data_IF_934270203908
#
_entry.id   IF_934270203908
#
_cell.length_a   1.000
_cell.length_b   1.000
_cell.length_c   1.000
_cell.angle_alpha   90.00
_cell.angle_beta   90.00
_cell.angle_gamma   90.00
#
_symmetry.space_group_name_H-M   'P 1'
#
loop_
_entity.id
_entity.type
_entity.pdbx_description
1 polymer ?
#
# COMPACT_ATOMS: atom_id res chain seq x y z
N UNK A 1 8.73 2.15 13.56
CA UNK A 1 8.69 0.82 13.54
C UNK A 1 9.64 -0.27 14.11
N UNK A 2 8.68 -0.68 15.21
CA UNK A 2 9.24 -1.77 15.48
C UNK A 2 8.93 -3.35 14.79
N UNK A 3 10.17 -3.60 15.01
CA UNK A 3 10.71 -5.14 14.62
C UNK A 3 10.85 -5.92 15.63
N UNK A 4 9.90 -6.74 15.99
CA UNK A 4 10.10 -7.98 16.59
C UNK A 4 11.08 -9.01 16.41
N UNK A 5 11.46 -8.89 15.07
CA UNK A 5 13.11 -9.56 15.09
C UNK A 5 13.65 -8.90 13.69
N UNK A 6 14.85 -8.88 13.66
CA UNK A 6 15.21 -8.90 12.69
C UNK A 6 15.65 -9.22 11.28
N UNK A 7 14.76 -10.68 11.84
CA UNK A 7 14.39 -11.25 10.39
C UNK A 7 13.39 -10.56 9.66
N UNK A 8 12.18 -10.61 10.57
CA UNK A 8 10.93 -9.67 10.24
C UNK A 8 11.41 -8.19 9.15
N UNK A 9 11.98 -7.50 9.66
CA UNK A 9 12.57 -6.28 8.89
C UNK A 9 13.48 -7.00 7.66
N UNK A 10 14.02 -7.95 7.61
CA UNK A 10 15.05 -7.99 6.56
C UNK A 10 13.99 -8.61 5.47
N UNK A 11 13.15 -9.38 5.90
CA UNK A 11 11.59 -9.91 4.64
C UNK A 11 10.89 -8.79 4.38
N UNK A 12 10.67 -8.15 5.42
CA UNK A 12 9.69 -6.79 4.90
C UNK A 12 10.61 -6.04 3.70
N UNK A 13 11.94 -5.58 4.13
CA UNK A 13 13.12 -4.64 3.20
C UNK A 13 13.16 -5.68 1.91
N UNK A 14 13.45 -6.88 1.97
CA UNK A 14 13.40 -7.90 0.78
C UNK A 14 12.12 -7.81 -0.17
N UNK A 15 11.13 -7.95 0.60
CA UNK A 15 9.94 -7.72 -0.27
C UNK A 15 9.33 -6.54 -1.13
N UNK A 16 9.95 -5.55 -0.06
CA UNK A 16 9.45 -3.94 -0.83
C UNK A 16 10.61 -4.07 -2.07
N UNK A 17 11.81 -4.39 -1.70
CA UNK A 17 12.85 -4.49 -2.59
C UNK A 17 12.47 -5.51 -4.30
N UNK A 18 11.48 -6.29 -4.16
CA UNK A 18 10.86 -7.51 -5.06
C UNK A 18 9.71 -6.70 -5.97
N UNK A 19 9.41 -5.81 -5.31
CA UNK A 19 7.78 -5.11 -5.78
C UNK A 19 8.52 -4.59 -7.06
N UNK A 20 7.28 -4.97 -8.01
CA UNK A 20 7.92 -4.27 -9.93
C UNK A 20 7.78 -3.20 -9.50
N UNK A 21 8.65 -3.02 -10.27
CA UNK A 21 9.09 -1.26 -10.52
C UNK A 21 7.79 -0.25 -11.01
N UNK A 22 7.25 -1.29 -12.26
CA UNK A 22 6.13 -0.61 -12.49
C UNK A 22 5.39 0.07 -11.56
N UNK A 23 5.14 -0.79 -10.61
CA UNK A 23 4.02 -0.36 -9.61
C UNK A 23 4.42 1.47 -8.82
N UNK A 24 5.68 1.79 -8.96
CA UNK A 24 6.08 3.16 -8.19
C UNK A 24 6.02 4.27 -9.53
N UNK A 25 6.78 3.46 -10.72
CA UNK A 25 7.06 4.50 -11.43
C UNK A 25 6.15 4.32 -12.66
N UNK A 26 4.97 3.42 -12.38
CA UNK A 26 4.35 3.30 -13.40
C UNK A 26 3.13 4.27 -13.38
N UNK A 27 2.74 4.00 -11.93
CA UNK A 27 1.64 4.40 -11.19
C UNK A 27 1.75 5.80 -10.56
N UNK A 28 3.15 6.09 -10.40
CA UNK A 28 3.08 7.59 -9.66
C UNK A 28 3.62 6.87 -8.63
N UNK A 29 4.65 7.88 -7.83
CA UNK A 29 5.24 7.49 -6.25
C UNK A 29 4.36 7.99 -4.91
N UNK A 30 3.27 9.33 -5.48
CA UNK A 30 2.25 9.81 -4.70
C UNK A 30 0.80 8.57 -4.57
N UNK A 31 0.30 7.93 -5.77
CA UNK A 31 -0.28 6.68 -5.18
C UNK A 31 0.26 5.87 -4.50
N UNK A 32 1.50 5.28 -4.87
CA UNK A 32 2.54 4.23 -4.24
C UNK A 32 2.42 4.46 -2.62
N UNK A 33 2.94 5.75 -2.15
CA UNK A 33 3.01 6.17 -0.67
C UNK A 33 1.54 6.10 -0.28
N UNK A 34 0.80 6.76 -0.79
CA UNK A 34 -1.07 7.19 -0.21
C UNK A 34 -1.24 5.47 -0.10
N UNK A 35 -1.20 4.73 -0.93
CA UNK A 35 -1.92 3.08 -1.01
C UNK A 35 -0.66 2.10 0.45
N UNK A 36 0.27 2.72 0.82
CA UNK A 36 1.14 2.36 1.35
C UNK A 36 0.87 2.42 2.76
N UNK A 37 0.25 4.07 3.65
CA UNK A 37 -0.30 4.58 4.22
C UNK A 37 -1.07 4.25 5.04
N UNK A 38 -2.28 4.22 4.03
CA UNK A 38 -3.53 3.66 4.26
C UNK A 38 -3.60 2.22 4.76
N UNK A 39 -3.14 1.98 4.03
CA UNK A 39 -3.42 0.12 4.05
C UNK A 39 -2.08 -0.53 5.66
N UNK A 40 -1.59 0.70 5.98
CA UNK A 40 -0.76 0.64 7.11
C UNK A 40 -2.21 0.72 8.09
N UNK A 41 -3.21 1.96 8.04
CA UNK A 41 -4.06 1.94 8.93
C UNK A 41 -5.06 1.12 8.74
N UNK A 42 -5.38 0.42 7.91
CA UNK A 42 -6.27 -0.36 7.42
C UNK A 42 -6.33 -1.43 7.94
N UNK A 43 -4.70 -2.24 7.85
CA UNK A 43 -4.58 -3.31 8.31
C UNK A 43 -5.23 -3.35 9.92
N UNK A 44 -4.37 -2.45 10.35
CA UNK A 44 -4.69 -2.05 11.92
C UNK A 44 -5.95 -1.88 12.22
N UNK A 45 -7.02 -1.58 11.30
CA UNK A 45 -8.42 -1.42 11.79
C UNK A 45 -8.29 -3.22 11.40
N UNK A 46 -8.25 -3.43 10.73
CA UNK A 46 -8.42 -5.08 10.12
C UNK A 46 -7.99 -6.01 11.86
N UNK A 47 -6.80 -6.20 12.06
CA UNK A 47 -6.41 -6.55 13.17
C UNK A 47 -7.32 -6.32 14.42
N UNK A 48 -7.57 -4.98 14.65
CA UNK A 48 -7.97 -4.35 15.72
C UNK A 48 -9.82 -5.15 15.82
N UNK A 49 -10.54 -4.86 14.72
CA UNK A 49 -11.65 -5.72 14.67
C UNK A 49 -11.74 -7.34 14.89
N UNK A 50 -10.78 -8.00 14.27
CA UNK A 50 -10.35 -9.33 14.39
C UNK A 50 -10.31 -9.58 16.39
N UNK A 51 -9.27 -9.02 16.83
CA UNK A 51 -9.07 -9.12 18.44
C UNK A 51 -10.33 -8.91 19.22
N UNK A 52 -11.05 -8.03 18.72
CA UNK A 52 -12.40 -8.08 19.45
C UNK A 52 -13.79 -8.66 19.18
N UNK A 53 -13.70 -9.91 18.03
CA UNK A 53 -14.24 -11.12 17.87
C UNK A 53 -14.53 -12.13 18.29
N UNK A 54 -13.41 -11.93 19.42
CA UNK A 54 -13.16 -12.96 20.12
C UNK A 54 -11.89 -14.30 19.20
N UNK A 55 -11.28 -14.12 18.26
CA UNK A 55 -10.45 -14.71 17.91
C UNK A 55 -9.11 -14.62 18.91
N UNK A 56 -8.98 -15.63 19.91
CA UNK A 56 -8.04 -16.27 20.32
C UNK A 56 -6.56 -16.01 19.81
N UNK A 57 -5.49 -15.26 20.29
CA UNK A 57 -3.91 -15.27 20.01
C UNK A 57 -3.95 -13.41 19.14
N UNK A 58 -4.95 -12.95 19.28
CA UNK A 58 -5.13 -11.83 18.82
C UNK A 58 -3.79 -10.69 20.44
N UNK A 59 -2.87 -10.99 20.72
CA UNK A 59 -1.90 -10.57 21.61
C UNK A 59 -0.75 -10.00 21.13
N UNK A 60 -0.59 -9.37 20.07
CA UNK A 60 1.07 -9.24 20.16
C UNK A 60 0.60 -7.50 18.81
N UNK A 61 1.48 -6.40 19.18
CA UNK A 61 1.56 -5.36 18.56
C UNK A 61 1.93 -5.61 17.42
N UNK A 62 0.85 -5.27 16.29
CA UNK A 62 1.15 -5.50 14.89
C UNK A 62 1.86 -4.92 14.28
N UNK A 63 3.51 -5.42 13.78
CA UNK A 63 4.28 -4.64 13.05
C UNK A 63 3.78 -4.12 11.35
N UNK A 64 3.51 -2.54 11.47
CA UNK A 64 2.65 -2.09 10.71
C UNK A 64 3.65 -2.05 9.02
N UNK A 65 4.38 -2.53 8.96
CA UNK A 65 4.69 -2.00 7.46
C UNK A 65 4.17 -3.55 7.00
N UNK A 66 4.09 -5.01 7.28
CA UNK A 66 3.16 -5.55 6.04
C UNK A 66 2.32 -5.70 5.96
N UNK A 67 0.84 -4.83 6.49
CA UNK A 67 0.05 -4.47 6.19
C UNK A 67 0.11 -3.16 5.11
N UNK A 68 1.32 -2.50 5.06
CA UNK A 68 1.46 -1.84 3.95
C UNK A 68 1.78 -2.18 2.87
N UNK A 69 2.96 -3.51 2.94
CA UNK A 69 2.75 -4.18 1.93
C UNK A 69 2.00 -5.09 0.65
N UNK A 70 0.91 -5.98 2.08
CA UNK A 70 -0.50 -6.20 1.33
C UNK A 70 -1.22 -5.37 1.04
N UNK A 71 -1.10 -3.93 0.81
CA UNK A 71 -1.89 -2.81 0.43
C UNK A 71 -1.21 -2.66 -0.96
N UNK A 72 0.03 -2.31 -0.82
CA UNK A 72 0.66 -2.33 -2.32
C UNK A 72 0.56 -3.91 -3.14
N UNK A 73 0.03 -4.68 -3.01
CA UNK A 73 -0.51 -5.94 -3.41
C UNK A 73 -2.00 -5.79 -3.69
N UNK A 74 -2.17 -4.93 -3.51
CA UNK A 74 -3.87 -4.50 -3.12
C UNK A 74 -4.01 -3.27 -4.29
N UNK A 75 -3.29 -2.70 -4.32
CA UNK A 75 -2.72 -1.24 -4.95
C UNK A 75 -2.69 -2.22 -6.60
N UNK A 76 -1.69 -2.92 -7.03
CA UNK A 76 -1.13 -3.62 -7.38
C UNK A 76 -2.43 -4.96 -8.45
N UNK A 77 -3.34 -5.02 -7.35
CA UNK A 77 -4.28 -6.05 -7.83
C UNK A 77 -5.49 -4.69 -9.06
N UNK A 78 -5.99 -3.87 -8.08
CA UNK A 78 -6.59 -2.80 -8.80
C UNK A 78 -6.31 -2.30 -10.04
N UNK A 79 -4.70 -2.01 -10.16
CA UNK A 79 -4.24 -1.47 -11.09
C UNK A 79 -4.48 -2.71 -12.32
N UNK A 80 -4.15 -3.91 -11.98
CA UNK A 80 -3.67 -5.01 -13.52
C UNK A 80 -5.76 -4.95 -13.49
N UNK A 81 -6.50 -5.19 -12.49
CA UNK A 81 -8.22 -5.46 -13.04
C UNK A 81 -8.40 -4.07 -14.18
N UNK A 82 -8.20 -3.31 -13.37
CA UNK A 82 -8.49 -1.62 -14.27
C UNK A 82 -7.70 -1.73 -16.00
N UNK A 83 -6.43 -2.51 -15.63
CA UNK A 83 -6.31 -2.67 -17.61
C UNK A 83 -6.72 -4.05 -18.15
N UNK A 84 -7.20 -4.80 -17.43
CA UNK A 84 -7.86 -5.89 -18.07
C UNK A 84 -7.10 -7.24 -18.04
N UNK A 85 -5.26 -7.05 -17.07
CA UNK A 85 -4.50 -7.88 -17.32
C UNK A 85 -5.14 -9.07 -16.00
N UNK A 86 -6.01 -9.92 -16.50
CA UNK A 86 -6.51 -10.84 -15.68
C UNK A 86 -5.07 -11.93 -15.35
N UNK A 87 -4.49 -12.57 -15.97
CA UNK A 87 -3.14 -13.18 -15.84
C UNK A 87 -2.68 -13.16 -14.93
N UNK A 88 -1.98 -11.76 -15.02
CA UNK A 88 -1.23 -11.00 -14.02
C UNK A 88 -1.59 -10.85 -12.46
N UNK A 89 -2.66 -10.57 -12.40
CA UNK A 89 -3.62 -10.34 -11.36
C UNK A 89 -3.56 -11.74 -10.63
N UNK A 90 -3.02 -13.32 -11.12
CA UNK A 90 -2.94 -14.18 -10.59
C UNK A 90 -1.65 -14.16 -9.50
N UNK A 91 -0.69 -13.25 -10.45
CA UNK A 91 0.78 -13.21 -9.36
C UNK A 91 0.11 -12.46 -8.00
N UNK A 92 -0.98 -11.77 -7.75
CA UNK A 92 -0.58 -10.93 -6.57
C UNK A 92 -1.29 -11.92 -5.65
N UNK A 93 -2.53 -13.17 -5.81
CA UNK A 93 -3.18 -14.23 -5.13
C UNK A 93 -2.05 -15.01 -4.33
N UNK A 94 -1.24 -15.39 -5.65
CA UNK A 94 0.22 -16.51 -5.27
C UNK A 94 1.14 -15.73 -3.78
N UNK A 95 1.31 -14.06 -4.15
CA UNK A 95 2.00 -13.58 -3.41
C UNK A 95 1.11 -13.11 -1.89
N UNK A 96 -0.46 -13.20 -2.00
CA UNK A 96 -0.33 -12.95 -1.19
C UNK A 96 -1.09 -13.91 -0.38
N UNK A 97 -1.02 -15.45 -0.34
CA UNK A 97 -1.32 -16.46 -0.28
C UNK A 97 0.10 -17.11 0.94
N UNK A 98 1.64 -16.74 0.37
CA UNK A 98 2.24 -16.41 0.97
C UNK A 98 2.69 -15.64 1.97
N UNK A 99 2.39 -14.35 2.38
CA UNK A 99 2.46 -13.46 3.06
C UNK A 99 1.00 -14.28 4.00
N UNK A 100 0.05 -14.62 4.18
CA UNK A 100 -1.05 -15.13 4.73
C UNK A 100 -0.40 -16.47 4.95
N UNK A 101 0.15 -17.25 5.04
CA UNK A 101 1.22 -18.46 5.34
C UNK A 101 2.19 -18.73 6.04
N UNK A 102 3.13 -16.96 5.71
CA UNK A 102 4.00 -16.43 6.87
C UNK A 102 3.42 -15.99 8.00
N UNK A 103 2.14 -15.70 7.91
CA UNK A 103 1.29 -15.16 9.28
C UNK A 103 0.77 -16.28 9.60
N UNK A 104 0.13 -17.16 9.18
CA UNK A 104 0.04 -18.62 10.03
C UNK A 104 0.79 -19.10 10.73
N UNK A 105 2.25 -19.34 10.51
CA UNK A 105 3.65 -19.77 11.11
C UNK A 105 4.28 -19.00 12.10
N UNK A 106 3.92 -17.52 11.78
CA UNK A 106 4.72 -16.30 13.11
C UNK A 106 3.08 -15.82 13.90
N UNK A 107 2.94 -16.26 14.55
CA UNK A 107 1.88 -15.95 15.95
C UNK A 107 2.31 -14.27 16.71
N UNK A 108 3.54 -13.46 15.97
CA UNK A 108 3.04 -12.47 16.39
C UNK A 108 2.40 -11.25 14.72
N UNK A 109 1.98 -11.81 13.82
CA UNK A 109 2.01 -11.43 12.67
C UNK A 109 0.07 -11.64 12.52
N UNK A 110 -0.42 -10.88 12.17
CA UNK A 110 -1.74 -10.82 12.05
C UNK A 110 -2.28 -11.14 10.82
N UNK A 111 -2.72 -11.88 10.30
CA UNK A 111 -3.72 -12.31 9.31
C UNK A 111 -4.74 -11.47 8.84
N UNK A 112 -5.47 -11.16 9.83
CA UNK A 112 -6.62 -9.76 9.87
C UNK A 112 -5.87 -8.54 9.47
N UNK A 113 -4.72 -8.19 9.56
CA UNK A 113 -4.14 -7.30 9.31
C UNK A 113 -3.73 -6.92 7.93
N UNK A 114 -3.14 -8.26 7.43
CA UNK A 114 -2.60 -8.32 6.31
C UNK A 114 -3.95 -7.91 4.90
N UNK A 115 -5.31 -8.90 5.79
CA UNK A 115 -6.34 -8.60 4.80
C UNK A 115 -6.87 -7.14 5.37
N UNK A 116 -6.82 -6.76 5.90
CA UNK A 116 -6.89 -5.18 5.56
C UNK A 116 -6.32 -4.02 5.38
N UNK A 117 -5.02 -4.99 5.40
CA UNK A 117 -4.08 -4.06 4.43
C UNK A 117 -4.48 -4.07 3.09
N UNK A 118 -4.54 -5.14 2.39
CA UNK A 118 -4.89 -5.39 1.05
C UNK A 118 -6.19 -4.61 0.27
N UNK A 119 -7.28 -4.85 1.48
CA UNK A 119 -8.20 -3.89 1.08
C UNK A 119 -8.46 -2.69 0.89
N UNK A 120 -7.50 -2.28 1.97
CA UNK A 120 -7.08 -0.67 1.92
C UNK A 120 -6.16 -0.08 0.48
N UNK A 121 -5.35 -1.29 0.39
CA UNK A 121 -4.58 -1.16 -0.89
C UNK A 121 -5.77 -0.95 -2.48
N UNK A 122 -6.30 -1.84 -2.11
CA UNK A 122 -7.40 -2.04 -3.77
C UNK A 122 -8.43 -1.14 -3.92
N UNK A 123 -9.12 -0.73 -2.44
CA UNK A 123 -9.81 0.71 -2.05
C UNK A 123 -8.77 1.86 -2.99
N UNK A 124 -8.17 2.34 -2.35
CA UNK A 124 -6.91 2.92 -3.14
C UNK A 124 -6.94 3.25 -4.53
N UNK A 125 -6.13 1.85 -4.84
CA UNK A 125 -6.42 1.79 -6.63
C UNK A 125 -7.25 2.20 -7.43
N UNK A 126 -8.85 1.61 -6.96
CA UNK A 126 -9.64 1.50 -7.62
C UNK A 126 -10.21 3.23 -7.48
N UNK A 127 -10.56 3.54 -6.10
CA UNK A 127 -10.81 4.85 -6.50
C UNK A 127 -10.13 6.11 -6.94
N UNK A 128 -8.74 6.29 -6.30
CA UNK A 128 -7.74 6.99 -7.07
C UNK A 128 -7.01 6.91 -8.26
N UNK A 129 -6.82 5.63 -8.42
CA UNK A 129 -6.00 4.92 -9.58
C UNK A 129 -6.50 5.32 -10.75
N UNK A 130 -5.53 5.69 -11.62
CA UNK A 130 -5.80 6.44 -13.38
C UNK A 130 -6.71 5.14 -13.99
N UNK A 131 -7.34 5.05 -14.86
CA UNK A 131 -7.21 4.19 -16.14
C UNK A 131 -6.26 4.29 -16.81
N UNK A 132 -6.06 3.21 -17.93
CA UNK A 132 -5.27 3.52 -19.11
C UNK A 132 -5.51 3.84 -20.53
N UNK A 133 -4.81 4.52 -20.99
CA UNK A 133 -5.35 4.74 -22.60
C UNK A 133 -4.21 4.26 -23.23
N UNK A 134 -4.05 4.28 -24.76
CA UNK A 134 -3.49 3.93 -25.94
C UNK A 134 -2.46 5.28 -26.52
N UNK A 135 -1.53 5.86 -26.19
CA UNK A 135 -1.15 6.61 -26.66
C UNK A 135 -1.06 6.57 -28.39
N UNK A 136 -1.91 7.59 -29.39
CA UNK A 136 -1.28 7.22 -30.52
C UNK A 136 -0.05 7.90 -31.09
N UNK A 137 0.39 8.76 -29.95
CA UNK A 137 1.95 9.54 -30.70
C UNK A 137 3.03 8.63 -30.23
N UNK A 138 3.20 7.99 -29.19
CA UNK A 138 3.75 6.55 -28.75
C UNK A 138 4.05 5.34 -29.71
N UNK A 139 2.76 5.27 -30.85
CA UNK A 139 2.77 4.22 -31.64
C UNK A 139 3.28 4.75 -33.53
N UNK A 140 3.18 5.95 -33.29
CA UNK A 140 3.87 6.60 -34.92
C UNK A 140 5.07 6.91 -34.70
N UNK A 141 5.36 6.65 -36.50
CA UNK A 141 6.55 6.81 -36.55
C UNK A 141 7.11 8.01 -36.65
N UNK A 142 8.09 8.62 -36.40
CA UNK A 142 8.07 10.62 -36.30
C UNK A 142 7.36 11.38 -35.26
N UNK A 143 7.11 10.45 -33.95
CA UNK A 143 6.69 11.19 -33.10
C UNK A 143 7.75 11.76 -32.41
N UNK A 144 7.03 13.07 -31.39
CA UNK A 144 8.26 13.85 -30.46
C UNK A 144 7.67 13.05 -29.12
N UNK A 145 6.77 12.31 -28.81
CA UNK A 145 6.47 11.39 -28.05
C UNK A 145 7.58 9.88 -27.89
N UNK A 146 8.32 9.96 -26.37
CA UNK A 146 9.29 9.00 -26.30
C UNK A 146 8.26 8.09 -25.47
N UNK A 147 8.28 6.75 -25.71
CA UNK A 147 8.15 5.85 -24.13
C UNK A 147 8.74 5.31 -23.09
N UNK A 148 8.91 6.82 -22.11
CA UNK A 148 9.53 6.65 -20.95
C UNK A 148 9.11 6.01 -20.16
N UNK A 149 8.36 5.36 -19.96
CA UNK A 149 8.18 3.71 -19.42
C UNK A 149 9.15 2.80 -19.42
N UNK A 150 8.99 1.83 -17.84
CA UNK A 150 10.06 0.65 -17.56
C UNK A 150 10.03 -0.45 -18.69
N UNK A 151 10.91 -1.64 -18.87
CA UNK A 151 10.59 -2.51 -19.61
C UNK A 151 9.35 -3.52 -19.27
N UNK A 152 9.84 -3.46 -17.52
CA UNK A 152 8.53 -4.67 -16.67
C UNK A 152 7.23 -3.73 -16.97
N UNK A 153 6.92 -2.69 -17.02
CA UNK A 153 5.96 -1.98 -17.26
C UNK A 153 5.57 -2.10 -18.63
N UNK A 154 6.26 -2.03 -19.46
CA UNK A 154 5.87 -2.62 -21.01
C UNK A 154 5.42 -4.08 -21.42
N UNK A 155 5.93 -4.73 -20.65
CA UNK A 155 5.57 -6.40 -20.44
C UNK A 155 4.43 -6.72 -19.83
N UNK A 156 3.89 -5.91 -18.74
CA UNK A 156 2.39 -5.81 -18.14
C UNK A 156 1.43 -5.30 -18.76
N UNK A 157 1.91 -3.74 -19.28
CA UNK A 157 1.17 -3.02 -20.05
C UNK A 157 0.79 -3.52 -21.75
N UNK A 158 1.72 -3.20 -22.13
CA UNK A 158 1.87 -3.38 -23.49
C UNK A 158 2.42 -2.04 -24.13
N UNK A 159 2.64 -2.03 -24.94
CA UNK A 159 3.46 -1.21 -26.09
C UNK A 159 2.69 -0.07 -26.02
N UNK A 160 2.82 1.51 -25.81
CA UNK A 160 2.35 2.25 -26.46
C UNK A 160 0.76 2.69 -25.39
N UNK A 161 0.67 1.65 -23.66
CA UNK A 161 -0.49 2.49 -23.49
C UNK A 161 0.13 3.08 -21.52
N UNK A 162 -0.43 3.92 -21.62
CA UNK A 162 -0.01 5.32 -20.36
C UNK A 162 -1.04 5.28 -19.42
N UNK A 163 -0.68 5.34 -18.21
CA UNK A 163 -2.04 6.08 -17.26
C UNK A 163 -2.53 7.54 -17.51
N UNK A 164 -3.92 7.01 -17.59
CA UNK A 164 -4.42 8.57 -18.11
C UNK A 164 -5.46 8.88 -16.72
N UNK A 165 -5.34 9.91 -16.18
CA UNK A 165 -6.03 10.64 -14.99
C UNK A 165 -7.98 10.99 -15.50
N UNK A 166 -7.61 11.13 -16.69
CA UNK A 166 -9.22 11.50 -16.86
C UNK A 166 -10.04 10.17 -17.07
N UNK A 167 -8.84 8.91 -17.58
CA UNK A 167 -10.17 7.98 -17.73
C UNK A 167 -9.68 7.06 -16.78
N UNK A 168 -11.25 6.15 -15.93
CA UNK A 168 -11.43 5.67 -14.87
C UNK A 168 -10.51 6.09 -13.33
N UNK A 169 -10.00 7.14 -13.25
CA UNK A 169 -10.09 7.49 -11.85
C UNK A 169 -11.33 8.09 -11.58
N UNK A 170 -12.01 7.64 -10.61
CA UNK A 170 -13.22 8.34 -10.05
C UNK A 170 -12.71 9.13 -9.29
N UNK A 171 -11.73 9.65 -8.10
CA UNK A 171 -11.56 10.88 -7.99
C UNK A 171 -10.25 11.08 -7.59
N UNK A 172 -9.90 12.36 -8.00
CA UNK A 172 -8.25 13.17 -7.55
C UNK A 172 -7.61 12.54 -6.32
N UNK A 173 -6.31 12.04 -6.43
CA UNK A 173 -5.51 11.43 -4.63
C UNK A 173 -5.80 12.38 -3.86
N UNK A 174 -5.96 13.74 -4.18
CA UNK A 174 -5.60 14.65 -3.17
C UNK A 174 -6.84 14.54 -2.57
N UNK A 175 -8.20 14.15 -2.76
CA UNK A 175 -9.70 13.96 -2.17
C UNK A 175 -9.22 13.41 -1.41
N UNK A 176 -8.56 12.10 -1.13
CA UNK A 176 -8.23 11.38 0.03
C UNK A 176 -7.49 11.69 1.16
N UNK A 177 -6.42 12.65 0.57
CA UNK A 177 -5.72 13.46 2.01
C UNK A 177 -6.53 14.42 2.68
N UNK A 178 -7.29 15.07 1.20
CA UNK A 178 -8.08 16.05 2.22
C UNK A 178 -9.46 15.67 3.21
N UNK A 179 -10.17 14.27 2.71
CA UNK A 179 -11.10 13.80 3.79
C UNK A 179 -9.82 13.39 4.95
N UNK A 180 -8.56 12.97 4.87
CA UNK A 180 -8.00 12.48 5.89
C UNK A 180 -7.93 13.28 6.99
N UNK A 181 -7.23 14.60 5.92
CA UNK A 181 -7.22 15.99 7.12
C UNK A 181 -8.31 16.64 7.85
N UNK A 182 -9.05 16.64 7.57
CA UNK A 182 -10.84 17.12 7.46
C UNK A 182 -10.95 15.95 8.67
N UNK A 183 -11.18 15.02 9.32
CA UNK A 183 -10.99 13.62 9.79
C UNK A 183 -10.31 14.41 10.87
N UNK A 184 -9.17 14.25 10.94
CA UNK A 184 -8.22 15.25 11.65
C UNK A 184 -8.49 16.38 12.50
N UNK A 185 -8.64 17.28 11.71
CA UNK A 185 -9.19 18.63 12.32
C UNK A 185 -10.30 18.43 13.26
N UNK A 186 -11.31 17.75 12.44
CA UNK A 186 -13.16 17.35 13.02
C UNK A 186 -13.46 16.66 14.40
N UNK A 187 -12.17 15.46 14.95
CA UNK A 187 -12.20 15.07 15.54
C UNK A 187 -11.20 15.22 16.63
N UNK A 188 -11.39 15.90 17.72
CA UNK A 188 -10.61 15.85 18.98
C UNK A 188 -9.55 15.01 19.44
N UNK A 189 -9.75 13.96 19.31
CA UNK A 189 -8.77 12.58 19.13
C UNK A 189 -7.81 12.14 18.27
N UNK A 190 -8.21 12.91 16.74
CA UNK A 190 -6.89 12.87 16.22
C UNK A 190 -6.41 14.11 16.03
N UNK A 191 -6.83 14.95 16.84
CA UNK A 191 -5.87 16.61 16.05
C UNK A 191 -4.52 15.92 17.03
N UNK A 192 -4.20 14.87 18.13
CA UNK A 192 -3.11 14.77 18.37
C UNK A 192 -1.83 13.83 17.50
N UNK A 193 -2.29 13.11 16.48
CA UNK A 193 -1.56 12.76 15.74
C UNK A 193 -0.46 13.25 15.18
N UNK A 194 -0.34 14.45 14.41
CA UNK A 194 0.54 15.00 13.65
C UNK A 194 1.55 15.51 15.02
N UNK A 195 1.42 16.15 16.09
CA UNK A 195 2.35 15.90 17.11
C UNK A 195 3.00 14.83 17.90
N UNK A 196 2.52 13.94 17.54
CA UNK A 196 2.81 12.39 18.20
C UNK A 196 3.79 11.86 16.94
N UNK A 197 3.45 12.23 15.93
CA UNK A 197 4.35 11.94 14.50
C UNK A 197 5.53 12.32 14.74
N UNK A 198 5.43 13.74 14.84
CA UNK A 198 6.93 14.57 14.76
C UNK A 198 7.55 14.33 16.10
N UNK A 199 6.84 14.49 17.91
CA UNK A 199 7.43 13.77 18.55
C UNK A 199 8.14 12.29 18.31
N UNK A 200 7.60 11.33 18.05
CA UNK A 200 7.94 9.89 17.65
C UNK A 200 9.46 10.32 16.87
N UNK A 201 9.53 11.70 15.19
CA UNK A 201 11.01 11.81 14.84
C UNK A 201 11.84 12.75 15.77
N UNK A 202 11.51 13.42 16.60
CA UNK A 202 12.38 14.14 17.26
C UNK A 202 13.06 13.08 18.45
N UNK A 203 12.06 12.26 19.18
CA UNK A 203 12.25 11.67 20.55
C UNK A 203 12.35 9.85 19.97
N UNK A 204 13.04 9.40 19.21
CA UNK A 204 12.46 8.20 19.15
C UNK A 204 12.47 6.92 19.64
N UNK A 205 11.84 6.32 20.24
CA UNK A 205 11.71 5.59 21.05
C UNK A 205 10.84 5.89 22.65
N UNK A 206 10.43 7.01 22.36
CA UNK A 206 9.80 7.39 23.73
C UNK A 206 8.35 6.80 23.74
N UNK A 207 7.94 7.26 22.74
CA UNK A 207 6.35 6.94 22.56
C UNK A 207 5.76 5.57 22.41
N UNK A 208 7.35 4.71 22.08
CA UNK A 208 7.03 3.15 22.31
C UNK A 208 7.23 2.68 23.76
N UNK A 209 8.02 3.49 24.63
CA UNK A 209 8.33 3.08 25.77
C UNK A 209 9.32 2.45 26.10
N UNK A 210 10.16 2.12 25.08
CA UNK A 210 11.68 1.74 25.19
C UNK A 210 12.75 3.09 25.69
N UNK A 211 12.67 4.14 25.41
CA UNK A 211 12.99 5.21 26.21
C UNK A 211 12.30 5.56 27.55
N UNK A 212 12.98 5.17 28.42
CA UNK A 212 11.94 5.78 30.00
C UNK A 212 12.94 7.27 29.99
N UNK A 213 11.66 7.86 30.34
CA UNK A 213 12.13 9.35 30.30
C UNK A 213 13.18 9.74 31.76
N UNK A 214 14.14 9.99 31.32
CA UNK A 214 15.06 10.63 32.66
C UNK A 214 15.02 11.51 33.31
#
# INVERSE_FOLDING_TARGET
FLHGSLIHLLLNARYLWTLPSWLEFGLGWKLYISAFLVSIVTGNIGHTFAATSGQSGVSTLVLGASGGICGLQGLMFAALRKMGNYAESGVVFTNMLWLFLFGLMNGSVSNAGHVGGFIGGVLVGYFFGPGYGRSYGMMRKFSLESDSYTADYRRVMGFGIEPDDKRGQVFPLWYLWGAILMAMVSRPELRAIPGCILKGFLEPGKLSGIRMSV
#
